data_IF_361870159482
#
_entry.id   IF_361870159482
#
_cell.length_a   1.000
_cell.length_b   1.000
_cell.length_c   1.000
_cell.angle_alpha   90.00
_cell.angle_beta   90.00
_cell.angle_gamma   90.00
#
_symmetry.space_group_name_H-M   'P 1'
#
loop_
_entity.id
_entity.type
_entity.pdbx_description
1 polymer ?
#
# COMPACT_ATOMS: atom_id res chain seq x y z
N UNK A 1 -1.30 3.26 -22.58
CA UNK A 1 -1.70 2.54 -21.87
C UNK A 1 -2.73 3.49 -20.79
N UNK A 2 -3.84 2.85 -20.49
CA UNK A 2 -4.68 3.50 -19.46
C UNK A 2 -4.06 3.38 -18.02
N UNK A 3 -4.68 4.36 -17.09
CA UNK A 3 -3.79 4.49 -15.73
C UNK A 3 -4.47 2.50 -15.02
N UNK A 4 -6.02 2.57 -15.16
CA UNK A 4 -6.12 1.43 -14.55
C UNK A 4 -5.56 0.09 -15.00
N UNK A 5 -4.69 0.19 -16.40
CA UNK A 5 -3.83 -1.48 -16.86
C UNK A 5 -2.32 -0.62 -16.33
N UNK A 6 -2.44 0.10 -16.15
CA UNK A 6 -0.68 0.47 -15.15
C UNK A 6 -1.35 -0.10 -13.76
N UNK A 7 -2.18 0.43 -13.26
CA UNK A 7 -2.30 -0.29 -11.47
C UNK A 7 -2.77 -1.80 -11.55
N UNK A 8 -3.57 -2.53 -12.30
CA UNK A 8 -3.52 -3.86 -12.85
C UNK A 8 -2.23 -4.60 -12.54
N UNK A 9 -1.91 -4.22 -13.83
CA UNK A 9 -0.26 -4.76 -13.83
C UNK A 9 0.68 -4.83 -12.48
N UNK A 10 0.79 -3.61 -12.11
CA UNK A 10 1.47 -3.56 -10.38
C UNK A 10 0.69 -4.14 -9.52
N UNK A 11 -0.64 -4.46 -9.55
CA UNK A 11 -1.00 -5.65 -8.61
C UNK A 11 -0.81 -6.95 -9.22
N UNK A 12 -0.96 -7.50 -10.15
CA UNK A 12 -0.48 -8.58 -10.70
C UNK A 12 0.86 -9.08 -10.81
N UNK A 13 2.00 -7.54 -10.70
CA UNK A 13 3.41 -8.27 -10.38
C UNK A 13 3.49 -8.45 -9.52
N UNK A 14 3.04 -7.64 -8.36
CA UNK A 14 2.72 -7.99 -6.97
C UNK A 14 2.44 -9.43 -6.49
N UNK A 15 0.81 -9.61 -6.84
CA UNK A 15 0.93 -10.92 -6.53
C UNK A 15 1.43 -12.23 -7.25
N UNK A 16 1.77 -11.78 -8.18
CA UNK A 16 2.93 -13.23 -8.06
C UNK A 16 4.02 -13.24 -7.79
N UNK A 17 4.24 -12.58 -7.24
CA UNK A 17 5.81 -12.34 -6.25
C UNK A 17 5.29 -12.90 -5.06
N UNK A 18 3.91 -12.68 -4.77
CA UNK A 18 3.70 -13.73 -3.04
C UNK A 18 3.68 -15.18 -3.38
N UNK A 19 3.76 -16.33 -2.25
CA UNK A 19 3.19 -17.00 -2.01
C UNK A 19 2.26 -17.31 -1.77
N UNK A 20 0.57 -17.49 -2.53
CA UNK A 20 -0.59 -17.76 -1.83
C UNK A 20 -1.05 -18.99 -1.10
N UNK A 21 0.24 -19.87 -1.14
CA UNK A 21 -0.29 -21.24 -0.18
C UNK A 21 0.16 -21.00 1.38
N UNK A 22 0.67 -20.10 1.46
CA UNK A 22 0.49 -19.81 2.88
C UNK A 22 -0.02 -18.57 3.66
N UNK A 23 -1.03 -18.81 4.15
CA UNK A 23 -1.71 -17.91 5.04
C UNK A 23 -0.81 -17.42 6.12
N UNK A 24 -1.58 -16.22 5.87
CA UNK A 24 -0.49 -14.51 6.60
C UNK A 24 -1.39 -14.42 8.03
N UNK A 25 -0.33 -14.23 9.00
CA UNK A 25 -1.14 -13.75 10.06
C UNK A 25 -1.60 -12.43 10.27
N UNK A 26 -1.74 -11.85 11.42
CA UNK A 26 -1.84 -10.50 11.16
C UNK A 26 -0.64 -9.61 11.08
N UNK A 27 -1.08 -8.55 9.75
CA UNK A 27 0.18 -7.71 9.53
C UNK A 27 1.06 -6.82 10.87
N UNK A 28 2.67 -6.76 10.93
CA UNK A 28 3.00 -5.80 11.82
C UNK A 28 2.59 -4.70 11.17
N UNK A 29 2.21 -3.79 11.76
CA UNK A 29 2.23 -2.39 11.35
C UNK A 29 3.40 -1.17 10.98
N UNK A 30 4.59 -1.94 12.11
CA UNK A 30 5.66 -1.18 11.33
C UNK A 30 6.83 -1.78 10.43
N UNK A 31 6.03 -2.91 10.26
CA UNK A 31 7.00 -3.34 8.96
C UNK A 31 6.01 -3.05 7.76
N UNK A 32 4.81 -2.30 8.08
CA UNK A 32 3.78 -1.93 6.60
C UNK A 32 4.65 -0.68 6.42
N UNK A 33 4.19 0.13 7.41
CA UNK A 33 4.96 1.63 7.72
C UNK A 33 6.00 1.65 6.60
N UNK A 34 6.82 0.43 7.14
CA UNK A 34 8.20 0.51 6.50
C UNK A 34 8.16 0.18 4.67
N UNK A 35 7.18 -0.67 4.46
CA UNK A 35 7.12 -1.36 3.10
C UNK A 35 7.00 0.02 2.48
N UNK A 36 5.58 0.36 2.85
CA UNK A 36 4.96 1.75 2.31
C UNK A 36 5.67 2.90 1.94
N UNK A 37 6.70 2.90 2.56
CA UNK A 37 7.90 4.21 2.65
C UNK A 37 8.87 3.90 1.70
N UNK A 38 9.28 2.31 1.99
CA UNK A 38 10.10 2.02 0.93
C UNK A 38 10.01 1.86 -0.56
N UNK A 39 8.65 1.95 -0.73
CA UNK A 39 8.04 2.06 -1.87
C UNK A 39 7.74 0.62 -2.75
N UNK A 40 6.98 -0.49 -1.28
CA UNK A 40 6.76 -1.69 -1.83
C UNK A 40 5.08 -1.76 -1.28
N UNK A 41 4.63 -2.22 -2.82
CA UNK A 41 4.79 -2.64 -3.65
C UNK A 41 5.24 -1.51 -5.03
N UNK A 42 5.81 -1.40 -5.45
CA UNK A 42 5.83 -0.64 -6.81
C UNK A 42 4.73 -0.45 -7.57
N UNK A 43 4.33 1.02 -7.80
CA UNK A 43 2.64 1.67 -7.53
C UNK A 43 2.91 2.62 -9.18
N UNK A 44 2.38 2.73 -9.93
CA UNK A 44 2.00 4.20 -11.33
C UNK A 44 2.43 5.79 -10.42
N UNK A 45 1.71 5.85 -9.57
CA UNK A 45 2.21 6.87 -8.73
C UNK A 45 3.97 7.29 -8.56
N UNK A 46 4.63 6.06 -8.38
CA UNK A 46 5.50 6.21 -8.50
C UNK A 46 6.76 7.07 -9.82
N UNK A 47 6.29 7.02 -10.78
CA UNK A 47 6.52 7.70 -12.31
C UNK A 47 6.08 8.86 -12.44
N UNK A 48 5.31 9.40 -11.27
CA UNK A 48 4.48 10.87 -11.38
C UNK A 48 5.25 11.86 -10.59
N UNK A 49 5.50 12.95 -11.50
CA UNK A 49 6.43 13.94 -11.12
C UNK A 49 5.46 15.21 -10.70
N UNK A 50 4.60 14.96 -9.69
CA UNK A 50 3.89 15.87 -8.95
C UNK A 50 3.89 15.72 -7.59
N UNK A 51 3.60 16.95 -6.60
CA UNK A 51 3.61 17.10 -5.49
C UNK A 51 2.81 16.08 -4.66
N UNK A 52 1.33 15.44 -5.59
CA UNK A 52 0.92 14.44 -4.54
C UNK A 52 1.42 13.34 -4.86
N UNK A 53 1.87 12.95 -5.61
CA UNK A 53 2.30 11.88 -6.17
C UNK A 53 3.23 10.55 -5.07
N UNK A 54 3.89 11.31 -4.10
CA UNK A 54 3.96 10.38 -3.05
C UNK A 54 2.85 9.65 -1.67
N UNK A 55 2.21 11.01 -2.10
CA UNK A 55 0.70 10.43 -1.40
C UNK A 55 -0.12 9.18 -2.06
N UNK A 56 -0.37 9.24 -3.17
CA UNK A 56 -1.12 8.76 -4.14
C UNK A 56 -1.09 7.47 -4.23
N UNK A 57 0.70 7.25 -3.83
CA UNK A 57 1.48 5.94 -4.20
C UNK A 57 1.33 5.18 -2.95
N UNK A 58 1.25 5.96 -2.38
CA UNK A 58 0.81 5.12 -0.73
C UNK A 58 -0.48 4.54 -0.67
N UNK A 59 -1.40 5.28 -1.14
CA UNK A 59 -2.60 5.12 -1.66
C UNK A 59 -3.08 3.54 -2.48
N UNK A 60 -2.17 3.78 -3.48
CA UNK A 60 -1.80 2.79 -4.58
C UNK A 60 -1.31 1.48 -3.92
N UNK A 61 -0.23 1.30 -3.10
CA UNK A 61 0.35 0.36 -2.40
C UNK A 61 -0.56 -0.44 -1.44
N UNK A 62 -1.18 0.31 -0.69
CA UNK A 62 -2.02 -0.03 0.48
C UNK A 62 -3.49 -0.38 0.04
N UNK A 63 -4.14 -0.22 -1.22
CA UNK A 63 -5.01 -0.90 -2.34
C UNK A 63 -4.91 -2.54 -2.56
N UNK A 64 -3.31 -2.36 -3.08
CA UNK A 64 -2.72 -3.56 -3.52
C UNK A 64 -2.47 -4.62 -2.89
N UNK A 65 -1.60 -4.22 -1.10
CA UNK A 65 -1.59 -4.71 -0.33
C UNK A 65 -2.43 -5.64 0.42
N UNK A 66 -3.78 -4.90 0.36
CA UNK A 66 -5.28 -5.61 0.99
C UNK A 66 -6.03 -6.43 0.27
N UNK A 67 -5.51 -5.97 -1.71
CA UNK A 67 -6.08 -7.07 -2.32
C UNK A 67 -5.37 -8.50 -2.06
N UNK A 68 -3.96 -8.60 -2.56
CA UNK A 68 -3.38 -9.49 -1.88
C UNK A 68 -3.67 -10.34 -0.39
N UNK A 69 -4.08 -9.47 0.15
CA UNK A 69 -4.39 -10.22 1.65
C UNK A 69 -5.20 -10.60 2.03
N UNK A 70 -6.54 -9.92 1.32
CA UNK A 70 -7.76 -10.64 1.08
C UNK A 70 -7.90 -12.02 0.71
N UNK A 71 -6.65 -12.02 -0.53
CA UNK A 71 -6.89 -13.28 -1.84
C UNK A 71 -6.01 -14.03 -1.12
N UNK A 72 -5.05 -14.08 -0.34
CA UNK A 72 -4.38 -15.40 0.62
C UNK A 72 -4.90 -15.88 1.81
N UNK A 73 -5.78 -15.25 2.52
CA UNK A 73 -6.62 -15.14 3.42
C UNK A 73 -8.04 -15.61 3.36
N UNK A 74 -8.43 -15.86 2.21
CA UNK A 74 -10.15 -15.53 1.53
C UNK A 74 -11.07 -16.96 2.50
N UNK A 75 -10.03 -17.60 2.99
CA UNK A 75 -10.87 -18.69 3.63
C UNK A 75 -10.56 -18.03 5.33
N UNK A 76 -10.19 -17.51 5.61
CA UNK A 76 -10.55 -17.02 7.00
C UNK A 76 -11.86 -16.07 7.04
N UNK A 77 -12.17 -15.95 8.46
CA UNK A 77 -13.26 -15.14 9.57
C UNK A 77 -13.66 -13.65 8.58
N UNK A 78 -14.31 -13.34 7.93
CA UNK A 78 -14.72 -11.71 8.14
C UNK A 78 -14.04 -10.88 9.17
N UNK A 79 -13.91 -11.34 10.80
CA UNK A 79 -14.22 -10.58 11.81
C UNK A 79 -12.47 -10.47 11.82
N UNK A 80 -11.81 -11.16 11.23
CA UNK A 80 -9.79 -11.24 11.06
C UNK A 80 -9.78 -10.26 9.93
N UNK A 81 -10.57 -10.62 8.82
CA UNK A 81 -10.08 -9.69 7.22
C UNK A 81 -10.19 -8.30 8.03
N UNK A 82 -11.62 -8.00 8.45
CA UNK A 82 -11.86 -6.69 9.10
C UNK A 82 -10.56 -6.02 9.92
N UNK A 83 -10.30 -7.20 11.20
CA UNK A 83 -9.32 -6.64 11.92
C UNK A 83 -7.73 -6.60 11.18
N UNK A 84 -7.62 -7.03 10.13
CA UNK A 84 -5.85 -6.91 9.06
C UNK A 84 -6.23 -5.53 8.22
N UNK A 85 -7.07 -5.33 7.78
CA UNK A 85 -7.75 -4.24 6.66
C UNK A 85 -7.62 -2.56 7.33
N UNK A 86 -8.28 -2.68 8.81
CA UNK A 86 -7.64 -2.01 9.94
C UNK A 86 -6.46 -1.54 10.19
N UNK A 87 -5.45 -2.18 10.31
CA UNK A 87 -4.18 -1.84 10.13
C UNK A 87 -3.74 -1.95 9.02
N UNK A 88 -3.92 -1.67 8.13
CA UNK A 88 -3.02 -1.32 6.71
C UNK A 88 -3.93 0.00 6.50
N UNK A 89 -5.20 0.27 7.24
CA UNK A 89 -5.65 2.35 6.51
C UNK A 89 -5.05 2.19 7.67
N UNK A 90 -4.30 2.22 9.05
CA UNK A 90 -3.70 2.53 10.05
C UNK A 90 -2.13 2.92 9.58
N UNK A 91 -1.09 1.93 8.98
CA UNK A 91 -0.08 2.44 8.48
C UNK A 91 -0.10 3.07 7.65
N UNK A 92 -1.00 3.06 6.27
CA UNK A 92 -0.93 4.05 5.26
C UNK A 92 -1.29 5.55 5.92
N UNK A 93 -2.24 5.60 6.88
CA UNK A 93 -2.56 7.22 7.26
C UNK A 93 -0.99 7.41 7.96
N UNK A 94 -0.82 6.26 8.91
CA UNK A 94 0.84 7.06 9.68
C UNK A 94 2.38 7.22 8.54
N UNK A 95 2.13 6.60 7.62
CA UNK A 95 3.46 6.72 6.15
C UNK A 95 3.06 7.96 5.63
N UNK A 96 1.51 8.24 5.48
CA UNK A 96 1.64 9.96 4.81
C UNK A 96 1.74 10.86 5.41
N UNK A 97 1.48 10.72 7.12
CA UNK A 97 1.90 11.76 7.93
C UNK A 97 3.50 12.09 8.33
N UNK A 98 4.08 10.78 7.96
CA UNK A 98 5.76 10.75 7.79
C UNK A 98 6.06 11.83 6.65
N UNK A 99 5.21 11.36 5.26
CA UNK A 99 5.75 11.99 4.27
C UNK A 99 5.50 13.58 4.27
N UNK A 100 4.35 13.91 4.74
CA UNK A 100 3.94 15.71 5.34
C UNK A 100 4.89 16.36 5.81
N UNK A 101 5.08 15.20 7.21
CA UNK A 101 6.14 15.93 8.17
C UNK A 101 7.69 16.43 7.48
N UNK A 102 8.19 15.09 6.49
CA UNK A 102 9.00 15.76 5.50
C UNK A 102 9.26 16.48 4.39
N UNK A 103 8.42 17.19 4.30
CA UNK A 103 8.38 18.03 3.49
C UNK A 103 8.13 19.40 3.96
N UNK A 104 9.03 20.55 3.10
CA UNK A 104 9.62 21.81 4.12
C UNK A 104 8.29 22.64 3.94
N UNK A 105 8.31 23.43 4.68
CA UNK A 105 6.89 23.88 4.92
C UNK A 105 6.97 25.10 3.29
N UNK A 106 5.71 24.92 2.92
CA UNK A 106 5.66 25.83 1.39
C UNK A 106 6.24 27.04 1.65
N UNK A 107 7.59 27.99 1.15
CA UNK A 107 7.68 29.06 1.39
C UNK A 107 6.19 29.83 -0.02
N UNK A 108 6.13 30.30 1.33
CA UNK A 108 5.21 31.33 0.84
C UNK A 108 6.00 32.25 0.15
N UNK A 109 5.60 32.67 -0.89
CA UNK A 109 5.86 33.70 -1.98
C UNK A 109 5.59 35.19 -1.52
#
# INVERSE_FOLDING_TARGET
MSESDRFISAYRAFRDSIDLDKEAGLPDINHLVWCLLAGVPAVPADEEDTPEAPLKAIDQRVAILKAVFVEVNSGEEDSFLDEALSIYDEAARVAKVLIEEALPPEKGI
#
